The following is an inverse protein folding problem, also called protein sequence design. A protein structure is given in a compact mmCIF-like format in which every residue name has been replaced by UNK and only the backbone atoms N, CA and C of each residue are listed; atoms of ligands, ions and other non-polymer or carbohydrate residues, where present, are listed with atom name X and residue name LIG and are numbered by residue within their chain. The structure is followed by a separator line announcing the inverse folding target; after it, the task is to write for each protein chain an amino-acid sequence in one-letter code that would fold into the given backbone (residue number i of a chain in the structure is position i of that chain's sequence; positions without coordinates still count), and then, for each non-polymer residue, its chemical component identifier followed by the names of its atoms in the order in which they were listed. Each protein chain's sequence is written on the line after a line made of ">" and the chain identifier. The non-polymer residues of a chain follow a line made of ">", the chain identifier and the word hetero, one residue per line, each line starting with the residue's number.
data_IF_664858021853
#
_entry.id   IF_664858021853
#
_cell.length_a   1.000
_cell.length_b   1.000
_cell.length_c   1.000
_cell.angle_alpha   90.00
_cell.angle_beta   90.00
_cell.angle_gamma   90.00
#
_symmetry.space_group_name_H-M   'P 1'
#
loop_
_entity.id
_entity.type
_entity.pdbx_description
1 polymer ?
#
# COMPACT_ATOMS: atom_id res chain seq x y z
N UNK A 1 41.91 -11.60 -48.69
CA UNK A 1 40.84 -12.14 -48.02
C UNK A 1 41.46 -12.29 -46.76
N UNK A 2 41.36 -11.72 -45.75
CA UNK A 2 42.25 -11.28 -44.52
C UNK A 2 41.43 -11.70 -43.62
N UNK A 3 41.56 -12.84 -42.59
CA UNK A 3 40.92 -13.74 -41.90
C UNK A 3 41.07 -12.57 -40.74
N UNK A 4 39.58 -12.15 -39.95
CA UNK A 4 39.89 -11.32 -38.86
C UNK A 4 40.51 -11.68 -37.79
N UNK A 5 42.00 -11.20 -36.78
CA UNK A 5 42.26 -11.61 -36.10
C UNK A 5 41.36 -11.83 -34.64
N UNK A 6 41.40 -12.84 -33.52
CA UNK A 6 40.85 -13.40 -33.17
C UNK A 6 40.28 -12.26 -31.80
N UNK A 7 41.24 -11.33 -31.67
CA UNK A 7 41.06 -9.59 -31.10
C UNK A 7 39.84 -9.27 -31.58
N UNK A 8 39.87 -9.09 -32.96
CA UNK A 8 38.42 -8.51 -33.73
C UNK A 8 36.98 -9.17 -33.25
N UNK A 9 37.32 -10.86 -33.58
CA UNK A 9 36.08 -11.20 -32.96
C UNK A 9 35.84 -11.43 -31.39
N UNK A 10 37.08 -11.27 -30.26
CA UNK A 10 36.23 -10.96 -28.64
C UNK A 10 35.96 -9.87 -28.85
N UNK A 11 36.31 -8.63 -29.57
CA UNK A 11 35.78 -7.08 -28.99
C UNK A 11 34.46 -6.99 -29.76
N UNK A 12 34.09 -7.88 -30.87
CA UNK A 12 32.55 -7.69 -31.70
C UNK A 12 31.96 -8.23 -30.83
N UNK A 13 32.26 -9.37 -29.92
CA UNK A 13 31.53 -10.34 -29.10
C UNK A 13 30.91 -9.64 -27.90
N UNK A 14 32.01 -8.65 -27.04
CA UNK A 14 31.72 -8.27 -25.92
C UNK A 14 30.86 -6.85 -26.03
N UNK A 15 31.02 -6.07 -27.30
CA UNK A 15 29.86 -5.24 -27.73
C UNK A 15 28.69 -5.37 -27.70
N UNK A 16 28.45 -6.34 -28.44
CA UNK A 16 26.84 -7.29 -28.37
C UNK A 16 26.56 -7.16 -27.18
N UNK A 17 27.41 -7.71 -26.46
CA UNK A 17 27.08 -7.89 -25.09
C UNK A 17 26.37 -6.94 -24.25
N UNK A 18 27.29 -6.17 -24.66
CA UNK A 18 26.96 -4.75 -23.79
C UNK A 18 25.70 -3.92 -24.29
N UNK A 19 25.23 -4.26 -26.04
CA UNK A 19 24.34 -3.70 -26.51
C UNK A 19 22.72 -4.44 -26.06
N UNK A 20 22.52 -5.72 -25.07
CA UNK A 20 21.90 -6.43 -25.12
C UNK A 20 21.45 -5.74 -23.09
N UNK A 21 22.34 -5.28 -22.53
CA UNK A 21 22.07 -4.37 -21.29
C UNK A 21 20.80 -3.47 -21.18
N UNK A 22 20.84 -3.23 -22.21
CA UNK A 22 19.74 -1.82 -22.64
C UNK A 22 18.72 -1.52 -22.94
N UNK A 23 17.83 -2.86 -22.75
CA UNK A 23 16.18 -3.07 -22.79
C UNK A 23 15.69 -3.94 -21.73
N UNK A 24 14.73 -3.80 -20.60
CA UNK A 24 14.02 -2.61 -21.30
C UNK A 24 13.46 -1.81 -19.46
N UNK A 25 14.12 -0.74 -19.37
CA UNK A 25 13.32 0.42 -17.81
C UNK A 25 11.98 0.34 -18.94
N UNK A 26 11.07 -0.49 -19.13
CA UNK A 26 9.48 -0.23 -19.36
C UNK A 26 10.03 0.89 -18.26
N UNK A 27 8.60 2.07 -18.70
CA UNK A 27 8.48 2.97 -18.07
C UNK A 27 7.02 2.27 -17.09
N UNK A 28 7.42 1.33 -16.11
CA UNK A 28 6.28 0.50 -15.21
C UNK A 28 5.57 1.76 -14.73
N UNK A 29 4.39 1.91 -15.00
CA UNK A 29 3.42 3.38 -13.84
C UNK A 29 2.64 2.13 -13.75
N UNK A 30 2.24 1.89 -11.99
CA UNK A 30 1.47 1.60 -11.02
C UNK A 30 0.35 2.58 -10.90
N UNK A 31 -1.06 1.86 -10.64
CA UNK A 31 -2.07 2.64 -9.54
C UNK A 31 -2.04 1.63 -7.87
N UNK A 32 -2.16 2.45 -7.11
CA UNK A 32 -2.14 1.81 -5.80
C UNK A 32 -3.60 2.18 -5.15
N UNK A 33 -4.90 1.34 -5.29
CA UNK A 33 -6.10 1.61 -5.00
C UNK A 33 -6.69 1.00 -3.43
N UNK A 34 -6.81 1.74 -2.44
CA UNK A 34 -7.70 1.64 -1.28
C UNK A 34 -8.40 2.60 -0.56
N UNK A 35 -9.31 2.34 0.48
CA UNK A 35 -10.07 2.94 1.22
C UNK A 35 -9.72 3.22 2.28
N UNK A 36 -9.94 4.08 2.79
CA UNK A 36 -9.80 5.08 4.33
C UNK A 36 -11.90 4.86 5.40
N UNK A 37 -11.49 5.06 6.21
CA UNK A 37 -12.90 4.45 6.72
C UNK A 37 -12.83 5.39 8.47
N UNK A 38 -13.69 5.54 8.63
CA UNK A 38 -13.68 5.87 10.49
C UNK A 38 -13.71 4.78 10.88
N UNK A 39 -12.80 4.30 12.05
CA UNK A 39 -13.28 2.80 12.44
C UNK A 39 -14.07 3.52 14.26
N UNK A 40 -15.51 3.32 14.00
CA UNK A 40 -16.48 3.91 14.87
C UNK A 40 -16.44 3.05 16.19
N UNK A 41 -16.21 1.91 15.93
CA UNK A 41 -15.97 0.56 17.11
C UNK A 41 -14.78 0.70 18.11
N UNK A 42 -13.23 0.64 17.16
CA UNK A 42 -12.50 0.91 17.74
C UNK A 42 -11.40 -0.76 17.22
N UNK A 43 -12.34 -1.21 16.22
CA UNK A 43 -11.80 -2.95 15.40
C UNK A 43 -11.27 -3.18 14.93
N UNK A 44 -10.58 -2.12 14.07
CA UNK A 44 -9.44 -2.19 13.61
C UNK A 44 -9.60 -2.81 12.04
N UNK A 45 -11.01 -3.63 11.69
CA UNK A 45 -11.56 -3.91 10.22
C UNK A 45 -12.98 -3.57 10.56
N UNK A 46 -13.01 -2.97 9.07
CA UNK A 46 -14.43 -2.39 7.94
C UNK A 46 -15.54 -3.46 8.99
N UNK A 47 -16.66 -2.28 9.64
CA UNK A 47 -18.06 -2.88 10.47
C UNK A 47 -19.03 -2.26 9.67
N UNK A 48 -19.99 -2.65 9.78
CA UNK A 48 -21.37 -2.26 9.40
C UNK A 48 -21.43 -0.70 9.91
N UNK A 49 -20.94 -0.25 11.03
CA UNK A 49 -20.87 0.61 11.74
C UNK A 49 -19.63 1.73 11.08
N UNK A 50 -18.78 1.13 10.52
CA UNK A 50 -17.36 2.09 9.70
C UNK A 50 -18.05 2.81 8.77
N UNK A 51 -17.57 4.59 8.60
CA UNK A 51 -17.97 5.47 7.33
C UNK A 51 -16.83 5.75 6.61
N UNK A 52 -16.97 5.14 5.21
CA UNK A 52 -15.55 6.16 4.54
C UNK A 52 -15.40 7.42 4.80
N UNK A 53 -14.25 7.79 4.50
CA UNK A 53 -13.98 9.05 4.82
C UNK A 53 -13.26 9.97 3.67
N UNK A 54 -14.44 10.98 3.25
CA UNK A 54 -14.48 11.76 1.98
C UNK A 54 -12.78 12.55 2.25
N UNK A 55 -11.68 12.97 1.55
CA UNK A 55 -10.57 13.87 1.55
C UNK A 55 -9.72 13.39 2.75
N UNK A 56 -9.44 12.34 3.09
CA UNK A 56 -8.50 11.67 4.32
C UNK A 56 -7.15 11.70 3.20
N UNK A 57 -6.16 11.88 4.18
CA UNK A 57 -4.93 11.86 3.31
C UNK A 57 -4.07 10.80 3.84
N UNK A 58 -3.79 10.65 2.58
CA UNK A 58 -3.05 8.95 2.97
C UNK A 58 -1.59 9.14 2.12
N UNK A 59 -0.18 7.94 2.56
CA UNK A 59 0.72 8.19 1.83
C UNK A 59 1.08 7.14 1.57
N UNK A 60 1.77 6.46 0.00
CA UNK A 60 2.50 5.91 0.01
C UNK A 60 3.98 6.11 0.09
N UNK A 61 4.57 5.09 1.11
CA UNK A 61 5.85 5.22 1.47
C UNK A 61 6.92 3.68 1.16
N UNK A 62 7.71 3.90 0.03
CA UNK A 62 8.41 2.67 0.06
C UNK A 62 10.34 3.29 0.86
N UNK A 63 10.54 1.60 1.09
CA UNK A 63 11.89 1.82 1.99
C UNK A 63 12.62 0.91 1.28
N UNK A 64 13.81 1.02 1.57
CA UNK A 64 14.50 -0.13 1.08
C UNK A 64 14.51 -1.57 2.54
N UNK A 65 14.48 -2.67 1.87
CA UNK A 65 13.95 -3.91 2.58
C UNK A 65 14.80 -3.79 4.17
N UNK A 66 15.58 -3.54 4.27
CA UNK A 66 16.31 -3.74 5.74
C UNK A 66 15.89 -2.85 6.78
N UNK A 67 14.84 -2.09 6.49
CA UNK A 67 14.58 -0.83 7.23
C UNK A 67 15.21 0.20 6.70
N UNK A 68 15.75 0.45 5.36
CA UNK A 68 16.58 1.64 5.70
C UNK A 68 15.87 3.06 5.38
N UNK A 69 16.28 3.71 3.81
CA UNK A 69 15.77 5.34 4.11
C UNK A 69 14.54 5.17 3.41
N UNK A 70 13.64 5.66 2.99
CA UNK A 70 12.48 6.25 2.41
C UNK A 70 13.05 6.51 1.19
N UNK A 71 12.71 5.55 -0.04
CA UNK A 71 13.34 5.78 -1.26
C UNK A 71 12.32 6.65 -2.53
N UNK A 72 11.08 6.12 -2.07
CA UNK A 72 10.26 6.45 -2.97
C UNK A 72 8.47 7.20 -1.93
N UNK A 73 8.10 7.97 -2.29
CA UNK A 73 7.11 8.61 -1.53
C UNK A 73 5.67 9.44 -2.33
N UNK A 74 4.65 9.24 -2.22
CA UNK A 74 3.32 10.14 -2.96
C UNK A 74 2.05 9.79 -2.05
N UNK A 75 1.87 11.08 -2.06
CA UNK A 75 0.44 11.69 -1.25
C UNK A 75 -0.65 11.35 -2.00
N UNK A 76 -2.07 11.34 -1.54
CA UNK A 76 -3.21 11.95 -1.94
C UNK A 76 -4.25 11.84 -1.07
N UNK A 77 -5.58 12.10 -1.74
CA UNK A 77 -6.29 12.02 -0.69
C UNK A 77 -7.76 11.17 -1.09
N UNK A 78 -8.28 11.03 -0.39
CA UNK A 78 -9.92 10.25 -0.92
C UNK A 78 -11.00 11.00 -1.44
N UNK A 79 -11.26 10.34 -2.39
CA UNK A 79 -12.79 10.82 -2.95
C UNK A 79 -14.06 10.96 -1.42
N UNK A 80 -15.04 10.97 -2.40
CA UNK A 80 -16.40 11.15 -1.46
C UNK A 80 -17.15 9.13 -1.17
N UNK A 81 -16.55 8.48 -1.80
CA UNK A 81 -16.43 7.37 -1.71
C UNK A 81 -15.50 6.42 -0.62
N UNK A 82 -14.77 7.55 0.24
CA UNK A 82 -13.37 6.77 0.89
C UNK A 82 -12.42 6.55 0.12
N UNK A 83 -12.14 6.43 -1.46
CA UNK A 83 -11.58 5.76 -2.30
C UNK A 83 -9.97 6.68 -2.43
N UNK A 84 -9.04 6.30 -2.29
CA UNK A 84 -7.64 6.68 -2.96
C UNK A 84 -7.01 5.75 -4.15
N UNK A 85 -6.35 7.01 -5.08
CA UNK A 85 -5.54 6.39 -6.02
C UNK A 85 -4.67 6.70 -6.62
N UNK A 86 -3.61 6.39 -6.05
CA UNK A 86 -2.16 6.87 -6.12
C UNK A 86 -1.73 6.36 -7.29
N UNK A 87 -1.10 6.81 -8.45
CA UNK A 87 0.18 7.10 -9.68
C UNK A 87 1.04 6.98 -8.91
N UNK A 88 1.99 5.73 -9.54
CA UNK A 88 3.10 5.34 -8.82
C UNK A 88 4.16 4.83 -9.92
N UNK A 89 5.32 5.45 -10.50
CA UNK A 89 6.18 5.36 -11.86
C UNK A 89 7.42 4.61 -10.65
N UNK A 90 7.68 3.56 -11.58
CA UNK A 90 8.87 2.82 -11.39
C UNK A 90 8.34 1.55 -11.17
N UNK A 91 9.11 0.68 -11.05
CA UNK A 91 9.45 -0.91 -10.73
C UNK A 91 9.72 -0.62 -9.10
N UNK A 92 9.15 -1.33 -7.89
CA UNK A 92 9.90 -0.81 -6.46
C UNK A 92 10.14 -2.59 -5.85
N UNK A 93 10.25 -3.45 -6.65
CA UNK A 93 10.20 -4.98 -6.71
C UNK A 93 11.51 -5.00 -5.38
N UNK A 94 12.72 -3.91 -5.15
CA UNK A 94 13.74 -4.54 -4.10
C UNK A 94 13.08 -3.63 -2.99
N UNK A 95 12.39 -3.43 -2.46
CA UNK A 95 12.05 -2.25 -1.86
C UNK A 95 10.57 -2.70 -0.85
N UNK A 96 9.89 -2.07 0.05
CA UNK A 96 9.21 -1.88 0.94
C UNK A 96 8.37 -1.46 0.89
N UNK A 97 7.26 -1.27 0.23
CA UNK A 97 5.90 -0.24 -0.16
C UNK A 97 4.93 -0.69 0.92
N UNK A 98 4.49 0.71 1.53
CA UNK A 98 3.09 0.67 2.37
C UNK A 98 2.34 1.77 1.98
N UNK A 99 1.22 1.94 1.98
CA UNK A 99 -0.11 2.83 2.71
C UNK A 99 0.32 2.49 3.93
N UNK A 100 0.14 4.33 4.47
CA UNK A 100 -0.10 4.88 5.52
C UNK A 100 -0.75 5.88 5.72
N UNK A 101 -1.40 5.85 7.17
CA UNK A 101 -2.23 7.26 7.02
C UNK A 101 -2.13 8.29 7.75
N UNK A 102 -2.08 9.67 7.06
CA UNK A 102 -1.53 11.38 7.23
C UNK A 102 -2.18 11.86 8.18
N UNK A 103 -3.67 12.09 7.67
CA UNK A 103 -4.50 13.02 8.12
C UNK A 103 -5.79 12.60 7.93
N UNK A 104 -6.48 12.60 9.07
CA UNK A 104 -8.39 12.56 9.11
C UNK A 104 -8.87 14.02 8.56
N UNK A 105 -9.97 13.80 8.11
CA UNK A 105 -10.42 15.31 7.48
C UNK A 105 -11.76 15.23 8.68
N UNK A 106 -12.20 14.10 9.41
CA UNK A 106 -13.70 14.69 10.18
C UNK A 106 -13.27 14.46 11.60
N UNK A 107 -13.54 15.08 12.37
CA UNK A 107 -13.47 15.40 13.58
C UNK A 107 -13.84 14.46 14.20
N UNK A 108 -13.30 14.37 15.59
CA UNK A 108 -13.55 13.20 16.02
C UNK A 108 -12.74 11.66 16.33
N UNK A 109 -12.99 11.18 14.57
CA UNK A 109 -12.42 10.15 14.01
C UNK A 109 -10.75 10.40 13.51
N UNK A 110 -9.97 10.51 14.37
CA UNK A 110 -8.31 11.02 13.52
C UNK A 110 -7.35 10.08 14.59
N UNK A 111 -7.57 9.67 15.14
CA UNK A 111 -6.64 8.26 16.17
C UNK A 111 -6.26 7.12 15.54
N UNK A 112 -4.66 7.16 15.22
CA UNK A 112 -4.42 5.82 14.51
C UNK A 112 -3.67 5.28 16.05
N UNK A 113 -3.84 3.33 15.87
CA UNK A 113 -3.46 2.68 17.03
C UNK A 113 -1.89 2.67 17.55
N UNK A 114 -1.60 3.16 18.84
CA UNK A 114 -0.11 2.83 19.27
C UNK A 114 0.56 1.66 19.96
N UNK A 115 -0.36 0.43 19.50
CA UNK A 115 -0.50 -0.96 19.76
C UNK A 115 1.22 -1.46 19.06
N UNK A 116 2.09 -1.72 19.24
CA UNK A 116 3.66 -2.15 18.84
C UNK A 116 3.31 -3.13 18.07
N UNK A 117 1.92 -4.32 18.34
CA UNK A 117 1.39 -5.95 17.31
C UNK A 117 0.58 -5.49 16.24
N UNK A 118 -0.15 -3.94 16.58
CA UNK A 118 -1.09 -4.43 15.23
C UNK A 118 -0.07 -3.04 14.10
N UNK A 119 -0.37 -3.44 13.09
CA UNK A 119 0.19 -2.81 11.55
C UNK A 119 -0.63 -1.51 10.93
N UNK A 120 -0.13 -0.38 11.31
CA UNK A 120 -1.33 0.34 10.65
C UNK A 120 -0.50 1.23 9.27
N UNK A 121 -0.43 -0.05 8.62
CA UNK A 121 -0.07 0.66 7.42
C UNK A 121 -0.68 -0.94 6.52
N UNK A 122 -0.65 -0.72 5.11
CA UNK A 122 -1.12 -1.77 4.25
C UNK A 122 -0.21 -1.94 3.39
N UNK A 123 1.08 -2.72 2.97
CA UNK A 123 2.08 -3.47 2.13
C UNK A 123 1.05 -3.73 1.10
N UNK A 124 2.38 -3.02 -0.17
CA UNK A 124 1.78 -3.38 -1.42
C UNK A 124 2.97 -3.85 -2.34
N UNK A 125 2.55 -4.69 -3.25
CA UNK A 125 3.40 -5.32 -4.17
C UNK A 125 3.76 -4.63 -5.02
N UNK A 126 4.60 -3.57 -5.77
CA UNK A 126 4.62 -2.60 -6.91
C UNK A 126 5.98 -3.29 -7.86
N UNK A 127 5.67 -4.41 -8.19
CA UNK A 127 6.50 -5.18 -9.62
C UNK A 127 5.27 -5.63 -10.41
N UNK A 128 6.02 -5.66 -11.44
CA UNK A 128 5.23 -6.20 -12.95
C UNK A 128 5.90 -8.04 -12.75
N UNK A 129 6.60 -8.57 -12.32
CA UNK A 129 6.97 -9.81 -11.81
C UNK A 129 5.86 -10.49 -10.89
N UNK A 130 5.22 -9.75 -10.89
CA UNK A 130 3.77 -10.83 -9.54
C UNK A 130 3.23 -11.43 -10.30
N UNK A 131 2.95 -11.60 -11.71
CA UNK A 131 1.49 -12.86 -12.83
C UNK A 131 0.33 -11.63 -12.94
N UNK A 132 0.74 -10.60 -11.67
CA UNK A 132 -0.75 -9.72 -12.44
C UNK A 132 -0.74 -8.90 -13.64
N UNK A 133 -1.70 -9.23 -14.55
CA UNK A 133 -1.83 -8.95 -15.79
C UNK A 133 -2.31 -6.85 -15.76
N UNK A 134 -3.07 -6.65 -14.53
CA UNK A 134 -3.40 -5.23 -14.28
C UNK A 134 -2.58 -4.64 -13.74
N UNK A 135 -2.00 -3.30 -13.94
CA UNK A 135 -1.01 -2.16 -13.29
C UNK A 135 -1.76 -1.69 -11.92
N UNK A 136 -3.05 -2.13 -11.68
CA UNK A 136 -3.83 -1.62 -10.36
C UNK A 136 -3.41 -2.71 -9.32
N UNK A 137 -3.18 -1.92 -7.70
CA UNK A 137 -2.70 -2.64 -6.82
C UNK A 137 -3.60 -2.43 -5.75
N UNK A 138 -4.40 -3.29 -5.63
CA UNK A 138 -5.46 -3.17 -4.05
C UNK A 138 -4.96 -3.29 -2.82
N UNK A 139 -5.41 -2.20 -2.17
CA UNK A 139 -4.66 -2.10 -0.50
C UNK A 139 -5.51 -2.26 -0.35
N UNK A 140 -5.05 -3.12 1.66
CA UNK A 140 -6.33 -2.90 2.54
C UNK A 140 -6.72 -1.63 3.43
N UNK A 141 -8.41 -1.46 3.43
CA UNK A 141 -8.36 -0.93 4.02
C UNK A 141 -7.81 -0.41 5.22
N UNK A 142 -7.40 1.08 5.40
CA UNK A 142 -6.86 1.66 6.40
C UNK A 142 -8.07 2.50 7.16
N UNK A 143 -8.18 2.22 8.77
CA UNK A 143 -9.33 3.27 9.24
C UNK A 143 -8.25 3.96 10.75
N UNK A 144 -9.16 5.41 10.47
CA UNK A 144 -8.99 6.17 11.29
C UNK A 144 -9.83 5.38 12.46
N UNK A 145 -9.37 5.69 14.13
CA UNK A 145 -10.11 5.47 15.13
C UNK A 145 -11.03 6.75 15.42
N UNK A 146 -12.31 6.67 15.90
CA UNK A 146 -13.04 7.18 16.60
C UNK A 146 -12.92 7.72 18.17
N UNK A 147 -12.66 8.58 19.01
CA UNK A 147 -12.15 9.26 20.18
C UNK A 147 -12.93 8.16 21.09
N UNK A 148 -14.29 7.68 20.61
CA UNK A 148 -15.37 7.61 21.66
C UNK A 148 -15.71 6.51 21.00
N UNK A 149 -16.02 4.95 20.77
CA UNK A 149 -16.72 4.19 20.45
C UNK A 149 -18.31 4.90 20.23
N UNK A 150 -18.89 4.18 19.53
CA UNK A 150 -20.25 4.01 19.03
C UNK A 150 -21.37 3.63 20.24
N UNK A 151 -22.52 3.78 21.06
CA UNK A 151 -23.27 2.91 21.59
C UNK A 151 -23.37 1.52 21.17
N UNK A 152 -23.76 1.31 19.70
CA UNK A 152 -24.17 0.04 19.11
C UNK A 152 -23.10 -0.66 19.03
N UNK A 153 -21.64 -0.47 19.28
CA UNK A 153 -20.57 -1.46 18.94
C UNK A 153 -20.51 -2.35 19.33
N UNK A 154 -21.08 -2.80 20.71
CA UNK A 154 -21.43 -4.51 21.38
C UNK A 154 -22.40 -4.93 20.62
N UNK A 155 -23.53 -4.48 20.08
CA UNK A 155 -23.88 -5.00 19.02
C UNK A 155 -23.60 -5.86 17.86
N UNK A 156 -22.64 -4.87 17.51
CA UNK A 156 -21.89 -5.56 15.70
C UNK A 156 -20.82 -6.32 16.63
N UNK A 157 -20.10 -6.26 17.62
CA UNK A 157 -19.32 -6.88 17.81
C UNK A 157 -19.73 -8.75 18.45
N UNK A 158 -21.30 -8.78 19.09
CA UNK A 158 -21.91 -9.75 19.48
C UNK A 158 -22.51 -10.55 17.96
N UNK A 159 -23.06 -9.59 16.65
CA UNK A 159 -23.10 -10.26 15.60
C UNK A 159 -21.35 -10.76 14.94
N UNK A 160 -20.62 -10.13 15.51
CA UNK A 160 -19.14 -10.76 14.46
C UNK A 160 -19.08 -12.24 15.56
N UNK A 161 -19.41 -12.49 16.62
CA UNK A 161 -18.91 -13.68 17.12
C UNK A 161 -17.29 -13.19 18.55
N UNK A 162 -17.50 -11.69 18.50
CA UNK A 162 -15.98 -11.48 19.41
C UNK A 162 -16.64 -10.81 20.58
N UNK A 163 -17.76 -11.04 21.11
CA UNK A 163 -18.42 -10.78 22.56
C UNK A 163 -18.62 -12.44 22.54
N UNK A 164 -18.58 -12.88 23.73
CA UNK A 164 -18.83 -14.15 24.30
C UNK A 164 -20.32 -14.38 24.99
N UNK A 165 -21.10 -15.06 25.18
CA UNK A 165 -22.44 -14.89 24.91
C UNK A 165 -22.55 -14.88 27.06
N UNK A 166 -21.17 -14.87 27.42
CA UNK A 166 -21.26 -15.27 29.22
C UNK A 166 -20.78 -13.71 29.93
N UNK A 167 -21.01 -12.36 29.37
CA UNK A 167 -21.16 -11.58 29.59
C UNK A 167 -22.26 -10.71 30.33
N UNK A 168 -22.88 -11.26 30.43
CA UNK A 168 -24.68 -11.17 30.92
C UNK A 168 -25.01 -11.82 32.27
N UNK A 169 -24.43 -12.34 32.57
CA UNK A 169 -24.82 -12.52 34.34
C UNK A 169 -24.55 -11.67 35.02
#
# INVERSE_FOLDING_TARGET
>A
MACPSRAVVLLASTACFLTLLRTAQADSRFFVEGKVYCDTCRTQFVTRLSEYLDGATVRLECSEREGGSLTYSVEGTTDNTGTYRLPVDGEHEEEICEIVLVKSNKEGCDEVSKDTFLRNSARITLTANSGMSTPVRSANPLGFMKKIPLPECSDVLKELGMLGTDTLA
#
